data_IF_467611698860
#
_entry.id   IF_467611698860
#
_cell.length_a   1.000
_cell.length_b   1.000
_cell.length_c   1.000
_cell.angle_alpha   90.00
_cell.angle_beta   90.00
_cell.angle_gamma   90.00
#
_symmetry.space_group_name_H-M   'P 1'
#
loop_
_entity.id
_entity.type
_entity.pdbx_description
1 polymer ?
#
# COMPACT_ATOMS: atom_id res chain seq x y z
N UNK A 1 12.03 9.53 15.69
CA UNK A 1 12.42 8.29 16.75
C UNK A 1 13.62 8.65 16.80
N UNK A 2 14.20 8.68 18.40
CA UNK A 2 15.78 8.48 18.41
C UNK A 2 17.04 8.17 17.90
N UNK A 3 16.62 6.91 17.37
CA UNK A 3 17.71 6.37 16.83
C UNK A 3 17.82 7.00 14.87
N UNK A 4 17.28 7.62 14.40
CA UNK A 4 17.87 8.54 13.30
C UNK A 4 18.63 9.62 13.63
N UNK A 5 18.08 10.39 14.98
CA UNK A 5 18.56 11.49 15.62
C UNK A 5 19.72 11.21 15.81
N UNK A 6 20.11 9.93 16.53
CA UNK A 6 21.96 9.58 17.21
C UNK A 6 21.98 9.19 15.72
N UNK A 7 22.07 8.73 14.66
CA UNK A 7 22.66 8.53 12.82
C UNK A 7 22.86 9.87 12.79
N UNK A 8 22.06 10.72 12.85
CA UNK A 8 22.69 12.14 12.49
C UNK A 8 23.99 12.49 13.11
N UNK A 9 23.80 12.70 14.45
CA UNK A 9 24.47 13.15 15.32
C UNK A 9 26.35 12.23 15.11
N UNK A 10 26.30 10.83 14.97
CA UNK A 10 27.43 10.19 14.47
C UNK A 10 27.77 10.64 13.17
N UNK A 11 26.63 10.72 12.04
CA UNK A 11 27.40 11.02 10.73
C UNK A 11 28.02 12.55 11.04
N UNK A 12 27.47 13.04 11.65
CA UNK A 12 28.41 14.86 12.52
C UNK A 12 29.36 14.21 12.66
N UNK A 13 29.82 13.62 13.26
CA UNK A 13 30.69 13.25 14.52
C UNK A 13 31.75 12.31 13.60
N UNK A 14 31.53 12.26 12.33
CA UNK A 14 32.31 11.53 11.22
C UNK A 14 32.55 9.92 11.56
N UNK A 15 31.62 9.44 12.47
CA UNK A 15 31.43 7.73 12.71
C UNK A 15 31.33 7.04 11.46
N UNK A 16 32.35 6.24 11.18
CA UNK A 16 32.49 4.93 10.02
C UNK A 16 30.97 4.62 9.92
N UNK A 17 30.73 4.39 8.56
CA UNK A 17 29.53 4.21 8.07
C UNK A 17 28.06 4.57 8.92
N UNK A 18 28.16 5.76 9.36
CA UNK A 18 27.16 6.44 10.27
C UNK A 18 26.28 7.13 8.67
N UNK A 19 26.49 7.91 7.67
CA UNK A 19 26.67 8.25 6.40
C UNK A 19 25.80 7.46 5.75
N UNK A 20 25.76 6.04 5.60
CA UNK A 20 25.15 5.27 4.92
C UNK A 20 24.17 4.65 5.82
N UNK A 21 24.07 4.51 6.55
CA UNK A 21 23.23 3.86 7.83
C UNK A 21 22.13 4.99 8.11
N UNK A 22 22.61 6.18 7.75
CA UNK A 22 21.34 7.58 8.14
C UNK A 22 20.38 7.13 6.50
N UNK A 23 21.12 7.48 5.83
CA UNK A 23 20.30 7.47 4.21
C UNK A 23 19.70 6.32 3.71
N UNK A 24 20.13 4.83 4.29
CA UNK A 24 19.33 3.74 4.28
C UNK A 24 18.11 4.42 5.34
N UNK A 25 17.73 4.88 6.10
CA UNK A 25 16.99 5.18 7.34
C UNK A 25 15.94 6.48 6.55
N UNK A 26 16.24 6.75 5.95
CA UNK A 26 15.78 8.11 5.28
C UNK A 26 15.05 8.17 3.94
N UNK A 27 15.81 7.09 3.53
CA UNK A 27 15.32 6.16 2.16
C UNK A 27 14.19 5.15 2.73
N UNK A 28 13.94 4.37 4.08
CA UNK A 28 13.03 3.81 4.26
C UNK A 28 11.84 4.39 4.88
N UNK A 29 12.47 5.75 5.41
CA UNK A 29 11.15 6.50 6.09
C UNK A 29 10.35 6.55 4.96
N UNK A 30 10.93 7.80 4.01
CA UNK A 30 9.74 8.47 2.80
C UNK A 30 9.14 6.78 2.00
N UNK A 31 9.88 5.62 1.92
CA UNK A 31 8.61 4.70 1.35
C UNK A 31 7.52 4.40 2.46
N UNK A 32 7.80 4.03 3.63
CA UNK A 32 6.75 4.34 4.58
C UNK A 32 5.51 5.43 4.22
N UNK A 33 6.67 6.17 4.92
CA UNK A 33 5.57 7.66 4.11
C UNK A 33 4.26 7.40 2.92
N UNK A 34 5.09 6.95 1.88
CA UNK A 34 4.21 6.64 0.89
C UNK A 34 3.11 5.30 1.10
N UNK A 35 3.40 4.24 1.53
CA UNK A 35 2.45 3.10 2.27
C UNK A 35 0.93 3.60 3.24
N UNK A 36 1.61 4.40 4.35
CA UNK A 36 0.76 5.54 5.09
C UNK A 36 -0.42 6.37 4.56
N UNK A 37 0.19 6.88 3.86
CA UNK A 37 -0.65 7.97 2.78
C UNK A 37 -1.14 6.76 1.90
N UNK A 38 -0.83 6.07 1.63
CA UNK A 38 -1.60 5.06 0.57
C UNK A 38 -2.02 5.45 -0.85
N UNK A 39 -1.54 6.57 -1.40
CA UNK A 39 -1.92 7.20 -2.93
C UNK A 39 -2.12 5.83 -4.12
N UNK A 40 -2.57 6.00 -4.86
CA UNK A 40 -2.02 5.06 -5.61
C UNK A 40 -0.73 5.04 -5.98
N UNK A 41 0.07 4.13 -6.34
CA UNK A 41 -0.28 2.77 -6.59
C UNK A 41 -0.13 2.05 -5.20
N UNK A 42 0.21 3.04 -4.11
CA UNK A 42 0.25 2.21 -2.91
C UNK A 42 -0.52 1.81 -2.11
N UNK A 43 -1.46 2.48 -2.66
CA UNK A 43 -3.11 1.77 -1.70
C UNK A 43 -3.15 0.23 -1.62
N UNK A 44 -4.27 -0.14 -0.81
CA UNK A 44 -4.63 -1.66 -0.81
C UNK A 44 -6.19 -1.05 -1.37
N UNK A 45 -6.38 -2.54 -2.93
CA UNK A 45 -7.50 -2.77 -3.29
C UNK A 45 -7.82 -3.87 -2.74
N UNK A 46 -9.28 -3.89 -2.31
CA UNK A 46 -9.96 -4.96 -1.67
C UNK A 46 -11.12 -4.95 -2.45
N UNK A 47 -11.03 -6.82 -3.36
CA UNK A 47 -12.16 -6.57 -4.73
C UNK A 47 -14.14 -6.77 -4.17
N UNK A 48 -14.18 -7.30 -2.56
CA UNK A 48 -15.34 -7.42 -2.42
C UNK A 48 -15.63 -6.09 -1.81
N UNK A 49 -15.23 -5.14 -1.43
CA UNK A 49 -15.58 -3.91 -1.04
C UNK A 49 -15.97 -3.28 -1.92
N UNK A 50 -17.05 -2.19 -2.00
CA UNK A 50 -17.99 -1.39 -2.87
C UNK A 50 -16.79 0.28 -2.39
N UNK A 51 -16.50 1.25 -3.10
CA UNK A 51 -15.46 2.28 -2.95
C UNK A 51 -15.72 2.88 -2.03
N UNK A 52 -16.68 2.88 -1.15
CA UNK A 52 -16.38 3.77 0.04
C UNK A 52 -16.34 2.91 1.49
N UNK A 53 -16.16 1.60 0.72
CA UNK A 53 -15.34 0.77 1.96
C UNK A 53 -14.01 0.29 1.77
N UNK A 54 -13.29 1.05 0.65
CA UNK A 54 -11.98 0.62 0.55
C UNK A 54 -11.40 1.43 1.66
N UNK A 55 -10.03 0.42 1.82
CA UNK A 55 -9.06 1.25 3.05
C UNK A 55 -8.25 2.52 2.09
N UNK A 56 -7.92 3.51 3.13
CA UNK A 56 -7.48 4.48 2.83
C UNK A 56 -6.30 5.06 3.99
N UNK A 57 -5.42 5.49 3.12
CA UNK A 57 -4.13 5.19 3.77
C UNK A 57 -3.47 3.18 4.09
N UNK A 58 -2.71 3.18 4.91
CA UNK A 58 -2.51 2.20 5.73
C UNK A 58 -3.51 2.00 7.09
N UNK A 59 -4.16 0.89 6.21
CA UNK A 59 -5.94 0.56 7.59
C UNK A 59 -6.03 -0.22 7.00
N UNK A 60 -5.49 -1.54 6.90
CA UNK A 60 -6.06 -3.01 6.68
C UNK A 60 -6.70 -3.31 7.57
N UNK A 61 -7.45 -4.14 6.77
CA UNK A 61 -8.35 -4.77 7.33
C UNK A 61 -7.76 -6.49 7.60
N UNK A 62 -7.64 -6.78 8.58
CA UNK A 62 -6.94 -8.44 8.79
C UNK A 62 -7.93 -10.10 8.11
N UNK A 63 -8.79 -9.34 7.85
CA UNK A 63 -10.15 -10.31 7.09
C UNK A 63 -9.88 -10.41 6.11
N UNK A 64 -9.59 -9.62 5.20
CA UNK A 64 -8.99 -9.21 3.66
C UNK A 64 -8.43 -10.25 3.07
N UNK A 65 -7.38 -10.69 3.93
CA UNK A 65 -6.01 -11.51 4.19
C UNK A 65 -4.35 -10.90 3.38
N UNK A 66 -3.67 -11.78 3.78
CA UNK A 66 -1.83 -11.26 3.52
C UNK A 66 -2.07 -10.85 2.56
N UNK A 67 -2.77 -11.32 1.33
CA UNK A 67 -1.85 -11.10 -0.31
C UNK A 67 -2.36 -9.75 -0.50
N UNK A 68 -3.57 -9.10 -0.24
CA UNK A 68 -4.04 -7.74 -0.55
C UNK A 68 -3.29 -6.67 0.44
N UNK A 69 -2.91 -6.71 1.90
CA UNK A 69 -2.31 -5.85 2.82
C UNK A 69 -0.93 -5.97 2.37
N UNK A 70 -0.34 -7.11 2.16
CA UNK A 70 1.36 -6.84 1.68
C UNK A 70 1.30 -6.24 0.58
N UNK A 71 0.86 -5.77 -0.60
CA UNK A 71 0.78 -4.95 -1.47
C UNK A 71 1.85 -3.34 -1.51
N UNK A 72 0.83 -2.68 -0.84
CA UNK A 72 2.18 -1.25 -0.46
C UNK A 72 3.52 -1.65 -0.14
N UNK A 73 3.68 -2.80 0.68
CA UNK A 73 5.31 -3.04 0.99
C UNK A 73 5.68 -3.56 -0.44
N UNK A 74 5.42 -4.00 -1.42
CA UNK A 74 6.20 -4.45 -2.02
C UNK A 74 6.09 -3.43 -3.75
N UNK A 75 5.14 -2.47 -3.74
CA UNK A 75 4.64 -1.70 -4.54
C UNK A 75 5.47 -0.29 -4.41
N UNK A 76 6.12 -0.03 -3.53
CA UNK A 76 6.90 0.91 -3.20
C UNK A 76 8.87 0.77 -3.65
N UNK A 77 8.59 2.12 -4.29
CA UNK A 77 10.57 1.47 -4.52
C UNK A 77 11.50 0.74 -3.63
N UNK A 78 12.20 0.03 -4.62
CA UNK A 78 13.03 -0.59 -3.87
C UNK A 78 13.71 -0.09 -2.66
N UNK A 79 14.48 -0.75 -1.55
CA UNK A 79 15.34 0.16 -1.00
C UNK A 79 16.31 -1.47 -0.61
N UNK A 80 16.54 -2.59 -0.88
CA UNK A 80 17.45 -3.45 -1.23
C UNK A 80 17.24 -4.20 -2.62
N UNK A 81 16.26 -5.42 -2.02
CA UNK A 81 16.44 -6.12 -2.65
C UNK A 81 15.29 -5.71 -4.09
N UNK A 82 15.45 -5.94 -5.54
CA UNK A 82 14.82 -5.66 -6.91
C UNK A 82 13.39 -6.01 -7.21
N UNK A 83 12.31 -5.31 -6.38
CA UNK A 83 11.18 -5.59 -6.24
C UNK A 83 10.71 -6.22 -5.49
N UNK A 84 11.57 -6.19 -4.67
CA UNK A 84 10.92 -6.36 -3.02
C UNK A 84 10.15 -5.16 -2.38
N UNK A 85 10.36 -3.75 -2.41
CA UNK A 85 9.82 -2.66 -2.15
C UNK A 85 10.32 -2.43 -0.50
N UNK A 86 9.77 -2.56 0.11
CA UNK A 86 10.81 -2.40 2.00
C UNK A 86 10.86 -3.74 2.45
N UNK A 87 10.34 -5.30 1.77
CA UNK A 87 10.50 -6.27 2.31
C UNK A 87 12.32 -6.30 2.10
N UNK A 88 12.65 -7.96 2.65
CA UNK A 88 13.93 -8.11 2.59
C UNK A 88 13.86 -8.96 1.38
N UNK A 89 12.98 -10.04 1.65
CA UNK A 89 12.55 -10.79 0.45
C UNK A 89 12.09 -10.53 -0.33
N UNK A 90 12.02 -10.39 -1.64
CA UNK A 90 10.56 -10.96 -2.78
C UNK A 90 9.97 -12.07 -2.55
N UNK A 91 8.44 -12.69 -2.07
CA UNK A 91 7.42 -13.18 -1.80
C UNK A 91 7.00 -13.61 -3.81
N UNK A 92 6.81 -14.61 -3.82
CA UNK A 92 6.01 -15.30 -5.10
C UNK A 92 4.67 -14.79 -4.94
N UNK A 93 4.32 -13.99 -5.28
CA UNK A 93 3.27 -13.18 -5.39
C UNK A 93 2.53 -13.38 -6.92
N UNK A 94 1.84 -13.53 -7.74
CA UNK A 94 1.14 -13.50 -9.33
C UNK A 94 -0.13 -12.26 -8.27
N UNK A 95 0.40 -11.19 -9.60
CA UNK A 95 -0.81 -10.37 -9.32
C UNK A 95 -2.03 -10.23 -10.11
N UNK A 96 -1.56 -10.88 -11.43
CA UNK A 96 -2.21 -11.08 -12.61
C UNK A 96 -4.23 -11.50 -11.89
N UNK A 97 -4.97 -11.63 -13.04
CA UNK A 97 -6.29 -12.29 -12.78
C UNK A 97 -6.51 -13.46 -11.65
N UNK A 98 -7.38 -13.42 -10.87
CA UNK A 98 -7.40 -14.68 -10.15
C UNK A 98 -8.84 -15.79 -10.98
N UNK A 99 -8.80 -17.14 -10.79
CA UNK A 99 -9.21 -17.89 -11.31
C UNK A 99 -11.12 -17.80 -10.43
N UNK A 100 -11.33 -18.30 -11.68
CA UNK A 100 -13.12 -17.74 -11.66
C UNK A 100 -13.72 -16.30 -12.19
N UNK A 101 -14.85 -16.52 -11.77
CA UNK A 101 -16.04 -15.21 -12.08
C UNK A 101 -16.80 -14.62 -10.77
N UNK A 102 -16.73 -12.90 -10.81
CA UNK A 102 -17.30 -12.67 -9.52
C UNK A 102 -18.98 -12.79 -9.92
N UNK A 103 -19.97 -12.74 -9.01
CA UNK A 103 -21.13 -12.57 -8.89
C UNK A 103 -21.83 -10.63 -9.78
N UNK A 104 -22.88 -10.93 -9.99
CA UNK A 104 -23.41 -9.77 -10.86
C UNK A 104 -23.56 -8.40 -9.72
N UNK A 105 -24.00 -9.12 -8.28
CA UNK A 105 -23.92 -8.68 -7.24
C UNK A 105 -22.39 -7.66 -6.76
N UNK A 106 -21.45 -8.10 -7.06
CA UNK A 106 -20.02 -7.99 -6.80
C UNK A 106 -19.54 -5.89 -7.15
N UNK A 107 -18.87 -5.43 -6.18
CA UNK A 107 -19.03 -4.41 -6.19
C UNK A 107 -18.44 -4.00 -7.87
N UNK A 108 -17.48 -4.47 -8.07
CA UNK A 108 -16.28 -4.33 -9.27
C UNK A 108 -17.09 -5.10 -10.61
N UNK A 109 -18.23 -5.44 -10.72
CA UNK A 109 -18.54 -6.69 -11.39
C UNK A 109 -19.00 -5.88 -12.80
N UNK A 110 -19.24 -4.18 -12.87
CA UNK A 110 -19.60 -3.51 -13.93
C UNK A 110 -18.36 -3.10 -14.82
N UNK A 111 -17.27 -3.21 -13.88
CA UNK A 111 -15.95 -2.44 -13.89
C UNK A 111 -15.25 -3.52 -14.75
N UNK A 112 -15.04 -4.93 -14.60
CA UNK A 112 -14.02 -5.83 -14.74
C UNK A 112 -15.04 -7.20 -15.73
N UNK A 113 -16.25 -6.89 -15.93
CA UNK A 113 -17.17 -7.78 -16.95
C UNK A 113 -17.21 -8.83 -15.62
N UNK A 114 -17.42 -9.46 -14.20
CA UNK A 114 -16.97 -10.14 -13.73
C UNK A 114 -15.48 -11.23 -13.45
N UNK A 115 -14.81 -10.18 -14.15
CA UNK A 115 -13.65 -10.87 -13.96
C UNK A 115 -12.51 -10.70 -12.79
N UNK A 116 -11.89 -11.36 -12.06
CA UNK A 116 -11.10 -10.95 -10.92
C UNK A 116 -9.89 -10.74 -11.08
N UNK A 117 -10.28 -9.25 -11.15
CA UNK A 117 -9.05 -8.38 -10.84
C UNK A 117 -9.02 -7.83 -9.45
N UNK A 118 -7.45 -8.29 -8.96
CA UNK A 118 -6.89 -7.45 -8.26
C UNK A 118 -5.77 -6.62 -8.14
N UNK A 119 -5.14 -7.00 -9.05
CA UNK A 119 -4.01 -5.76 -9.62
C UNK A 119 -4.89 -4.22 -10.22
N UNK A 120 -5.52 -3.27 -9.05
CA UNK A 120 -6.40 -2.30 -9.42
C UNK A 120 -5.86 -1.25 -8.63
N UNK A 121 -5.49 -0.41 -8.70
CA UNK A 121 -5.33 0.89 -7.74
C UNK A 121 -6.31 2.13 -7.41
N UNK A 122 -6.85 2.45 -6.54
CA UNK A 122 -7.81 3.95 -6.72
C UNK A 122 -6.91 4.66 -5.51
N UNK A 123 -7.40 6.21 -6.09
CA UNK A 123 -7.00 7.36 -5.39
C UNK A 123 -7.35 7.29 -4.12
N UNK A 124 -6.59 8.01 -2.89
CA UNK A 124 -7.33 8.26 -1.97
C UNK A 124 -8.05 9.35 -1.91
N UNK A 125 -8.42 10.66 -3.28
CA UNK A 125 -9.26 11.49 -3.63
C UNK A 125 -11.03 10.33 -3.98
N UNK A 126 -10.90 9.50 -5.04
CA UNK A 126 -12.19 8.71 -5.16
C UNK A 126 -12.61 7.85 -3.85
N UNK A 127 -11.86 7.39 -2.89
CA UNK A 127 -12.36 6.87 -2.19
C UNK A 127 -13.01 7.69 -0.60
N UNK A 128 -12.31 8.98 -0.76
CA UNK A 128 -12.87 9.71 0.21
C UNK A 128 -14.35 10.68 -0.19
N UNK A 129 -14.44 10.38 -1.70
CA UNK A 129 -15.16 10.93 -1.72
C UNK A 129 -16.44 10.24 -2.35
N UNK A 130 -16.34 8.82 -2.28
CA UNK A 130 -17.13 8.06 -1.96
C UNK A 130 -17.86 7.72 -0.89
N UNK A 131 -17.04 8.13 0.17
CA UNK A 131 -17.48 7.83 1.73
C UNK A 131 -18.00 9.35 2.16
N UNK A 132 -17.63 10.30 1.17
CA UNK A 132 -18.86 11.51 1.84
C UNK A 132 -20.01 11.28 1.11
N UNK A 133 -20.12 10.76 -0.12
CA UNK A 133 -21.55 10.77 -0.49
C UNK A 133 -22.24 10.03 -0.09
N UNK A 134 -21.78 8.81 0.51
CA UNK A 134 -22.71 7.58 1.46
C UNK A 134 -23.17 8.47 2.24
N UNK A 135 -22.29 9.68 3.48
CA UNK A 135 -22.89 10.04 4.22
C UNK A 135 -24.03 10.99 4.17
N UNK A 136 -24.08 12.07 2.94
CA UNK A 136 -24.87 12.64 2.52
C UNK A 136 -25.94 12.07 1.86
N UNK A 137 -26.26 10.50 1.98
CA UNK A 137 -27.34 10.19 1.48
C UNK A 137 -27.82 9.18 2.11
N UNK A 138 -27.59 9.09 3.78
CA UNK A 138 -28.05 8.42 4.60
C UNK A 138 -28.95 9.83 5.67
N UNK A 139 -28.69 11.18 5.60
CA UNK A 139 -29.03 11.74 6.03
C UNK A 139 -30.06 12.72 5.84
#
# INVERSE_FOLDING_TARGET
>A
GDWISRQRRDAAAGVDGAQARLAAAETLKQRLELILHGEAPYDIFVRWKPLDQQPVGWDPDLNDGVRLNIRPWLSVPDVGKKGAGVLRDKPNIKWGKDRGKDVESAPWFGVFGGERINDWHLTVAEKRAARALLQRTAS
#
